data_IF_667079492298
#
_entry.id   IF_667079492298
#
_cell.length_a   1.000
_cell.length_b   1.000
_cell.length_c   1.000
_cell.angle_alpha   90.00
_cell.angle_beta   90.00
_cell.angle_gamma   90.00
#
_symmetry.space_group_name_H-M   'P 1'
#
loop_
_entity.id
_entity.type
_entity.pdbx_description
1 polymer ?
#
# COMPACT_ATOMS: atom_id res chain seq x y z
N UNK A 1 53.14 -37.80 7.61
CA UNK A 1 51.89 -37.62 6.84
C UNK A 1 50.74 -36.83 7.25
N UNK A 2 50.53 -35.61 6.27
CA UNK A 2 49.58 -34.86 6.41
C UNK A 2 48.40 -35.28 6.42
N UNK A 3 46.82 -34.88 7.31
CA UNK A 3 45.47 -35.35 7.75
C UNK A 3 45.41 -34.01 7.55
N UNK A 4 44.75 -33.60 6.46
CA UNK A 4 44.03 -32.19 6.54
C UNK A 4 42.27 -32.61 7.18
N UNK A 5 42.43 -32.16 8.34
CA UNK A 5 40.55 -32.05 8.18
C UNK A 5 39.72 -31.22 7.33
N UNK A 6 38.98 -31.14 6.31
CA UNK A 6 38.26 -30.35 5.36
C UNK A 6 37.03 -29.79 6.94
N UNK A 7 37.44 -29.09 7.43
CA UNK A 7 36.07 -28.24 7.92
C UNK A 7 35.14 -28.12 7.02
N UNK A 8 34.33 -28.71 6.49
CA UNK A 8 33.02 -28.46 5.76
C UNK A 8 32.08 -26.78 6.51
N UNK A 9 32.68 -25.80 5.46
CA UNK A 9 31.41 -24.40 5.83
C UNK A 9 29.81 -25.27 5.85
N UNK A 10 29.21 -25.22 6.78
CA UNK A 10 28.02 -25.25 6.55
C UNK A 10 27.36 -23.81 6.43
N UNK A 11 26.70 -23.86 5.04
CA UNK A 11 25.65 -22.32 5.30
C UNK A 11 24.78 -22.49 6.24
N UNK A 12 24.82 -21.46 7.08
CA UNK A 12 23.98 -20.84 7.96
C UNK A 12 22.65 -20.38 7.29
N UNK A 13 21.77 -21.26 6.84
CA UNK A 13 20.66 -21.09 6.92
C UNK A 13 19.97 -19.86 8.43
N UNK A 14 20.32 -18.77 8.78
CA UNK A 14 19.99 -18.22 9.23
C UNK A 14 18.16 -18.20 8.39
N UNK A 15 17.10 -18.84 9.28
CA UNK A 15 15.74 -18.77 8.99
C UNK A 15 15.42 -17.06 8.85
N UNK A 16 15.77 -16.45 7.72
CA UNK A 16 15.19 -14.53 8.30
C UNK A 16 13.97 -14.91 8.11
N UNK A 17 13.59 -14.49 9.34
CA UNK A 17 11.92 -14.42 9.79
C UNK A 17 11.63 -12.87 9.28
N UNK A 18 10.18 -12.95 8.51
CA UNK A 18 9.68 -12.02 7.64
C UNK A 18 9.45 -10.67 8.51
N UNK A 19 9.64 -9.52 8.35
CA UNK A 19 9.64 -8.49 8.68
C UNK A 19 9.21 -7.70 8.39
N UNK A 20 8.31 -6.30 8.99
CA UNK A 20 8.14 -4.65 8.65
C UNK A 20 9.82 -4.13 9.34
N UNK A 21 10.69 -3.29 8.16
CA UNK A 21 11.40 -2.79 9.19
C UNK A 21 10.91 -0.91 9.01
N UNK A 22 9.85 -0.34 8.03
CA UNK A 22 8.96 0.09 8.26
C UNK A 22 7.56 0.28 7.76
N UNK A 23 6.24 0.50 8.66
CA UNK A 23 6.77 0.54 9.56
C UNK A 23 6.62 0.31 10.38
N UNK A 24 7.99 0.16 11.92
CA UNK A 24 8.51 -1.14 12.83
C UNK A 24 7.41 -0.73 14.26
N UNK A 25 7.83 -1.42 14.83
CA UNK A 25 7.22 -1.54 16.27
C UNK A 25 7.52 -0.30 16.87
N UNK A 26 8.10 0.43 16.98
CA UNK A 26 8.27 1.74 17.40
C UNK A 26 7.52 3.04 16.55
N UNK A 27 6.74 2.73 15.51
CA UNK A 27 5.78 3.45 15.30
C UNK A 27 4.49 3.03 15.42
N UNK A 28 4.41 2.08 16.45
CA UNK A 28 2.90 1.26 16.74
C UNK A 28 2.53 2.52 17.32
N UNK A 29 1.28 2.72 17.08
CA UNK A 29 0.27 4.21 17.62
C UNK A 29 0.33 5.43 16.61
N UNK A 30 1.29 5.46 16.02
CA UNK A 30 1.84 6.75 14.90
C UNK A 30 0.53 6.91 14.43
N UNK A 31 0.18 8.20 13.99
CA UNK A 31 -0.85 8.57 13.63
C UNK A 31 -0.94 9.47 11.99
N UNK A 32 -1.08 9.06 10.93
CA UNK A 32 -0.51 9.10 9.48
C UNK A 32 -2.09 9.72 9.17
N UNK A 33 -1.86 10.60 8.34
CA UNK A 33 -2.89 11.74 7.82
C UNK A 33 -3.13 11.52 6.22
N UNK A 34 -3.93 11.82 5.31
CA UNK A 34 -4.61 11.67 4.79
C UNK A 34 -3.43 12.57 3.58
N UNK A 35 -2.71 12.27 2.32
CA UNK A 35 -2.04 12.44 1.62
C UNK A 35 -0.57 12.87 2.02
N UNK A 36 -0.24 11.52 3.00
CA UNK A 36 1.26 11.29 3.74
C UNK A 36 1.52 10.52 2.59
N UNK A 37 2.65 9.77 2.56
CA UNK A 37 3.14 9.18 1.46
C UNK A 37 4.38 8.14 2.50
N UNK A 38 3.88 6.84 2.79
CA UNK A 38 4.48 6.22 3.74
C UNK A 38 5.27 5.00 3.06
N UNK A 39 6.72 4.97 3.71
CA UNK A 39 7.73 4.58 2.95
C UNK A 39 7.84 2.76 3.65
N UNK A 40 6.79 1.97 2.83
CA UNK A 40 7.01 0.70 3.57
C UNK A 40 8.18 -0.05 3.16
N UNK A 41 8.67 -0.97 4.28
CA UNK A 41 9.93 -1.37 4.07
C UNK A 41 9.95 -2.83 4.93
N UNK A 42 10.48 -4.04 3.98
CA UNK A 42 10.42 -5.23 4.73
C UNK A 42 11.76 -6.13 4.62
N UNK A 43 11.77 -6.94 5.09
CA UNK A 43 12.67 -8.08 4.87
C UNK A 43 12.07 -9.78 5.11
N UNK A 44 12.18 -10.21 3.91
CA UNK A 44 11.44 -11.95 3.57
C UNK A 44 12.10 -12.33 2.90
N UNK A 45 11.48 -13.40 3.00
CA UNK A 45 11.70 -14.76 2.06
C UNK A 45 10.66 -15.36 1.49
N UNK A 46 9.38 -14.34 0.97
CA UNK A 46 8.40 -14.58 0.25
C UNK A 46 8.60 -14.91 -0.93
N UNK A 47 8.02 -15.97 -1.90
CA UNK A 47 8.41 -15.55 -3.50
C UNK A 47 6.60 -15.05 -3.88
N UNK A 48 6.72 -14.06 -5.18
CA UNK A 48 5.40 -13.15 -5.41
C UNK A 48 4.71 -12.80 -4.15
N UNK A 49 5.43 -12.23 -3.29
CA UNK A 49 4.97 -11.95 -1.91
C UNK A 49 3.66 -10.69 -2.60
N UNK A 50 2.77 -10.57 -1.66
CA UNK A 50 1.28 -9.23 -1.57
C UNK A 50 1.57 -8.39 -0.46
N UNK A 51 1.83 -7.13 -0.56
CA UNK A 51 1.75 -5.89 0.42
C UNK A 51 0.28 -5.81 0.14
N UNK A 52 -0.68 -5.95 1.94
CA UNK A 52 -1.96 -5.50 1.96
C UNK A 52 -1.86 -4.29 2.91
N UNK A 53 -2.67 -3.33 2.30
CA UNK A 53 -2.89 -2.39 3.64
C UNK A 53 -4.36 -2.96 4.57
N UNK A 54 -4.32 -2.99 5.74
CA UNK A 54 -5.85 -3.41 5.85
C UNK A 54 -6.07 -1.86 7.70
N UNK A 55 -7.21 -1.73 7.20
CA UNK A 55 -7.86 -0.97 8.15
C UNK A 55 -9.40 -1.37 8.60
N UNK A 56 -9.07 -1.16 10.41
CA UNK A 56 -10.52 -1.18 11.29
C UNK A 56 -11.43 -0.16 10.77
N UNK A 57 -12.88 -1.17 10.81
CA UNK A 57 -13.75 0.52 10.77
C UNK A 57 -14.71 0.33 11.68
N UNK A 58 -14.35 1.94 12.53
CA UNK A 58 -14.92 2.16 13.58
C UNK A 58 -16.35 1.73 13.78
N UNK A 59 -17.22 1.96 13.10
CA UNK A 59 -18.38 2.20 13.18
C UNK A 59 -19.55 0.96 13.02
N UNK A 60 -18.38 -0.29 12.63
CA UNK A 60 -19.37 -1.50 12.67
C UNK A 60 -18.60 -1.93 13.85
N UNK A 61 -19.47 -2.07 14.40
CA UNK A 61 -18.94 -2.65 15.92
C UNK A 61 -17.83 -3.85 15.59
N UNK A 62 -16.75 -3.91 16.67
CA UNK A 62 -16.09 -4.91 16.26
C UNK A 62 -16.21 -6.16 16.04
N UNK A 63 -15.61 -7.10 14.73
CA UNK A 63 -14.26 -6.83 14.53
C UNK A 63 -14.41 -6.70 12.76
N UNK A 64 -14.91 -5.92 11.88
CA UNK A 64 -15.08 -5.59 10.51
C UNK A 64 -13.33 -5.08 10.37
N UNK A 65 -12.31 -5.95 9.49
CA UNK A 65 -11.52 -5.39 9.13
C UNK A 65 -11.37 -5.62 7.33
N UNK A 66 -11.14 -4.50 6.60
CA UNK A 66 -11.45 -4.58 5.19
C UNK A 66 -10.28 -3.91 4.66
N UNK A 67 -9.95 -4.18 3.07
CA UNK A 67 -8.89 -4.18 2.55
C UNK A 67 -8.73 -2.76 2.11
N UNK A 68 -7.59 -2.12 1.67
CA UNK A 68 -7.99 -0.97 1.54
C UNK A 68 -6.90 -0.70 0.25
N UNK A 69 -6.16 -1.47 0.32
CA UNK A 69 -5.11 -1.79 -1.01
C UNK A 69 -4.41 -2.87 -0.87
N UNK A 70 -3.59 -3.63 -2.13
CA UNK A 70 -2.96 -4.83 -2.24
C UNK A 70 -2.41 -4.59 -3.53
N UNK A 71 -1.07 -4.62 -3.82
CA UNK A 71 -0.34 -4.75 -4.41
C UNK A 71 1.08 -5.99 -4.21
N UNK A 72 1.71 -6.42 -5.52
CA UNK A 72 2.60 -7.56 -6.13
C UNK A 72 3.58 -6.51 -5.09
N UNK A 73 4.46 -7.16 -4.67
CA UNK A 73 5.96 -6.54 -3.86
C UNK A 73 7.01 -7.85 -4.27
N UNK A 74 8.50 -6.75 -4.12
CA UNK A 74 9.33 -7.68 -4.18
C UNK A 74 9.59 -8.47 -3.69
N UNK A 75 10.19 -9.54 -4.16
CA UNK A 75 10.21 -10.97 -3.50
C UNK A 75 10.90 -10.84 -2.33
N UNK A 76 11.81 -10.65 -2.05
CA UNK A 76 13.22 -10.08 -0.90
C UNK A 76 13.28 -8.52 -0.64
N UNK A 77 13.53 -8.47 0.43
CA UNK A 77 13.81 -7.04 1.42
C UNK A 77 13.54 -5.90 -0.14
N UNK A 78 12.51 -5.59 0.36
CA UNK A 78 11.80 -4.57 -0.32
C UNK A 78 11.27 -3.41 0.42
N UNK A 79 11.18 -2.17 -0.47
CA UNK A 79 10.80 -0.79 -0.39
C UNK A 79 9.85 -0.36 -1.00
N UNK A 80 8.35 0.07 -0.57
CA UNK A 80 7.58 0.67 -1.65
C UNK A 80 6.24 1.96 -0.79
N UNK A 81 6.73 3.07 -2.09
CA UNK A 81 6.13 4.48 -1.00
C UNK A 81 4.31 3.97 -1.33
N UNK A 82 3.69 4.26 -0.88
CA UNK A 82 2.37 3.97 -0.58
C UNK A 82 1.32 4.89 -0.15
N UNK A 83 0.59 6.05 -1.48
CA UNK A 83 0.07 7.11 -0.97
C UNK A 83 -0.94 6.53 -0.02
N UNK A 84 -1.10 7.72 1.04
CA UNK A 84 -2.20 7.14 1.69
C UNK A 84 -3.46 7.93 1.03
N UNK A 85 -4.89 7.18 0.86
CA UNK A 85 -6.11 8.38 0.22
C UNK A 85 -6.92 7.70 1.50
N UNK A 86 -8.16 8.53 1.17
CA UNK A 86 -9.38 8.45 2.33
C UNK A 86 -9.32 6.83 2.97
N UNK A 87 -9.62 6.97 4.00
CA UNK A 87 -9.86 5.61 5.24
C UNK A 87 -10.93 5.71 5.10
N UNK A 88 -11.54 4.05 5.26
CA UNK A 88 -12.87 4.17 5.95
C UNK A 88 -12.72 3.99 7.54
N UNK A 89 -11.19 3.97 8.21
CA UNK A 89 -11.22 3.68 9.57
C UNK A 89 -10.03 3.95 10.08
N UNK A 90 -9.82 4.16 11.17
CA UNK A 90 -9.40 4.75 12.30
C UNK A 90 -7.79 4.38 12.80
N UNK A 91 -7.89 2.86 12.51
CA UNK A 91 -6.23 1.76 12.85
C UNK A 91 -6.36 1.14 11.59
N UNK A 92 -4.88 1.45 11.02
CA UNK A 92 -4.47 0.43 9.97
C UNK A 92 -3.14 -0.30 10.23
N UNK A 93 -2.80 -1.38 9.55
CA UNK A 93 -1.73 -2.08 9.45
C UNK A 93 -1.32 -2.09 8.05
N UNK A 94 -0.44 -2.96 7.83
CA UNK A 94 -0.01 -3.95 6.71
C UNK A 94 0.25 -4.67 6.75
N UNK A 95 0.64 -5.77 5.68
CA UNK A 95 0.15 -7.33 6.55
C UNK A 95 0.78 -7.52 4.77
N UNK A 96 2.39 -8.41 4.86
CA UNK A 96 2.98 -9.10 4.01
C UNK A 96 2.70 -10.27 3.52
N UNK A 97 1.87 -10.89 2.54
CA UNK A 97 1.94 -12.82 2.33
C UNK A 97 2.37 -13.04 1.21
N UNK A 98 2.81 -14.53 1.64
CA UNK A 98 3.60 -14.94 0.88
C UNK A 98 2.57 -15.07 -0.65
N UNK A 99 3.06 -15.33 -1.91
CA UNK A 99 1.98 -15.47 -2.88
C UNK A 99 1.10 -16.84 -2.89
N UNK A 100 1.31 -18.09 -2.28
CA UNK A 100 0.84 -19.10 -1.79
C UNK A 100 -0.53 -18.44 -0.55
N UNK A 101 -0.22 -17.43 -0.49
CA UNK A 101 -1.23 -17.08 1.21
C UNK A 101 -1.13 -17.60 2.70
N UNK A 102 -0.13 -18.41 2.34
CA UNK A 102 0.08 -19.34 3.67
C UNK A 102 0.60 -19.17 4.87
N UNK A 103 1.47 -17.89 4.32
CA UNK A 103 2.21 -17.60 5.48
C UNK A 103 1.82 -16.08 5.22
N UNK A 104 1.90 -14.82 6.47
CA UNK A 104 2.08 -13.41 6.30
C UNK A 104 2.66 -13.11 7.55
N UNK A 105 2.97 -12.27 7.41
CA UNK A 105 3.81 -11.15 8.35
C UNK A 105 3.29 -9.84 8.92
N UNK A 106 2.71 -9.80 9.78
CA UNK A 106 1.94 -8.55 10.03
C UNK A 106 2.71 -7.14 10.14
N UNK A 107 2.49 -6.25 10.20
CA UNK A 107 3.46 -4.95 10.27
C UNK A 107 2.50 -4.41 11.65
N UNK A 108 3.41 -3.14 12.37
CA UNK A 108 2.79 -2.16 13.71
C UNK A 108 1.38 -1.96 13.12
N UNK A 109 0.36 -1.70 13.78
CA UNK A 109 -0.75 -0.75 13.89
C UNK A 109 -0.31 0.60 13.89
N UNK A 110 -1.12 1.23 12.71
CA UNK A 110 -1.16 2.69 13.28
C UNK A 110 -2.60 3.48 13.18
N UNK A 111 -2.61 5.30 13.55
CA UNK A 111 -3.80 5.34 13.22
C UNK A 111 -4.23 6.23 12.37
N UNK A 112 -5.21 6.34 11.35
CA UNK A 112 -5.68 7.09 10.64
C UNK A 112 -6.20 8.44 10.36
N UNK A 113 -5.75 9.61 10.36
CA UNK A 113 -6.69 10.84 10.10
C UNK A 113 -7.30 11.14 8.55
N UNK A 114 -8.15 11.20 8.57
CA UNK A 114 -8.73 11.78 7.08
C UNK A 114 -9.07 13.57 6.78
N UNK A 115 -7.84 14.02 7.98
CA UNK A 115 -7.94 15.47 7.66
C UNK A 115 -5.91 15.16 6.82
N UNK A 116 -5.92 16.31 6.13
CA UNK A 116 -4.14 16.38 5.58
C UNK A 116 -3.57 17.32 6.93
N UNK A 117 -2.27 17.06 6.91
CA UNK A 117 -1.42 17.33 7.66
C UNK A 117 -1.64 19.39 8.35
N UNK A 118 -2.33 19.97 7.34
CA UNK A 118 -2.73 21.24 7.19
C UNK A 118 -4.39 21.20 7.83
N UNK A 119 -4.84 20.54 8.44
CA UNK A 119 -6.16 20.39 9.01
C UNK A 119 -7.46 20.36 8.08
N UNK A 120 -6.88 20.27 7.11
CA UNK A 120 -8.19 20.58 5.82
C UNK A 120 -8.53 19.15 5.40
N UNK A 121 -9.96 18.54 5.48
CA UNK A 121 -10.69 17.23 5.49
C UNK A 121 -10.34 17.60 4.04
N UNK A 122 -10.39 16.29 3.29
CA UNK A 122 -10.86 15.65 2.18
C UNK A 122 -12.18 16.13 1.05
N UNK A 123 -11.79 17.23 0.76
CA UNK A 123 -12.64 17.53 -0.36
C UNK A 123 -12.23 16.95 -1.21
N UNK A 124 -13.75 16.07 -1.77
CA UNK A 124 -13.94 15.64 -3.22
C UNK A 124 -14.05 16.55 -4.13
N UNK A 125 -12.84 16.86 -4.89
CA UNK A 125 -12.33 17.97 -5.74
C UNK A 125 -14.00 18.15 -6.31
N UNK A 126 -14.33 19.15 -7.17
CA UNK A 126 -15.73 18.85 -7.93
C UNK A 126 -15.99 18.44 -9.18
N UNK A 127 -16.70 17.67 -9.24
CA UNK A 127 -16.92 17.54 -10.82
C UNK A 127 -16.38 18.38 -11.74
N UNK A 128 -15.60 18.50 -12.73
CA UNK A 128 -15.05 19.68 -13.44
C UNK A 128 -16.80 20.21 -14.16
N UNK A 129 -17.10 21.22 -13.89
CA UNK A 129 -18.80 21.66 -14.61
C UNK A 129 -18.30 21.10 -15.93
N UNK A 130 -19.32 19.85 -16.40
CA UNK A 130 -19.67 19.97 -17.55
C UNK A 130 -19.29 21.43 -18.40
N UNK A 131 -18.45 21.00 -19.06
CA UNK A 131 -18.22 22.06 -20.21
C UNK A 131 -19.16 21.66 -21.28
N UNK A 132 -20.22 22.23 -21.31
CA UNK A 132 -21.12 22.22 -22.44
C UNK A 132 -20.26 22.65 -23.68
N UNK A 133 -19.43 21.66 -24.21
CA UNK A 133 -18.84 21.75 -25.69
C UNK A 133 -19.55 22.70 -27.32
N UNK A 134 -19.85 23.84 -26.55
CA UNK A 134 -20.68 24.14 -27.21
C UNK A 134 -20.49 26.20 -27.62
N UNK A 135 -19.57 26.40 -26.89
CA UNK A 135 -19.25 27.88 -27.55
C UNK A 135 -17.69 27.81 -28.45
N UNK A 136 -17.91 28.10 -30.16
CA UNK A 136 -17.18 28.27 -30.68
C UNK A 136 -16.58 29.65 -30.26
N UNK A 137 -15.92 30.09 -29.67
CA UNK A 137 -14.90 31.45 -29.95
C UNK A 137 -14.21 31.46 -29.17
N UNK A 138 -12.90 31.41 -30.32
CA UNK A 138 -11.56 32.37 -30.15
C UNK A 138 -10.78 31.88 -28.58
N UNK A 139 -9.74 30.55 -28.97
CA UNK A 139 -8.31 30.67 -28.17
C UNK A 139 -7.50 30.63 -29.13
N UNK A 140 -6.22 31.45 -29.13
CA UNK A 140 -4.97 31.75 -29.42
C UNK A 140 -4.28 30.12 -28.87
N UNK A 141 -4.00 29.83 -29.70
CA UNK A 141 -2.88 28.31 -29.34
C UNK A 141 -1.59 28.77 -28.86
N UNK A 142 -1.56 28.17 -27.72
CA UNK A 142 -0.65 28.01 -27.19
C UNK A 142 -0.09 26.85 -27.08
N UNK A 143 0.81 26.01 -28.43
CA UNK A 143 1.22 24.61 -28.28
C UNK A 143 2.43 24.26 -27.00
N UNK A 144 1.75 23.47 -25.78
CA UNK A 144 2.41 22.84 -25.10
C UNK A 144 2.28 21.19 -25.46
N UNK A 145 2.48 20.18 -26.18
CA UNK A 145 3.09 18.91 -25.98
C UNK A 145 3.09 18.03 -25.13
N UNK A 146 2.66 17.10 -24.17
CA UNK A 146 2.34 16.45 -23.53
C UNK A 146 1.98 15.43 -23.58
N UNK A 147 2.17 13.92 -23.20
CA UNK A 147 1.55 12.98 -23.86
C UNK A 147 0.37 11.97 -23.15
N UNK A 148 -0.36 10.96 -23.27
CA UNK A 148 -1.33 10.34 -22.55
C UNK A 148 -0.82 9.83 -21.28
N UNK A 149 -1.26 9.97 -20.44
CA UNK A 149 -1.50 9.11 -19.35
C UNK A 149 -2.79 7.98 -19.27
N UNK A 150 -2.95 6.66 -19.74
CA UNK A 150 -3.57 6.20 -19.81
C UNK A 150 -3.50 5.01 -17.99
N UNK A 151 -3.99 4.63 -17.60
CA UNK A 151 -4.63 3.46 -17.36
C UNK A 151 -5.89 3.39 -16.52
N UNK A 152 -6.78 2.14 -16.51
CA UNK A 152 -8.06 2.14 -16.05
C UNK A 152 -8.29 1.63 -14.84
N UNK A 153 -9.32 2.21 -14.59
CA UNK A 153 -9.75 1.83 -13.18
C UNK A 153 -10.71 0.73 -13.42
N UNK A 154 -10.40 -0.35 -12.49
CA UNK A 154 -10.67 -1.83 -13.14
C UNK A 154 -12.13 -1.58 -11.77
N UNK A 155 -13.43 -1.69 -12.07
CA UNK A 155 -14.44 -2.00 -11.02
C UNK A 155 -14.33 -3.75 -10.92
N UNK A 156 -14.46 -4.30 -10.11
CA UNK A 156 -14.65 -5.71 -9.68
C UNK A 156 -15.39 -5.87 -8.78
N UNK A 157 -16.87 -5.58 -8.71
CA UNK A 157 -17.90 -5.82 -8.40
C UNK A 157 -18.88 -6.25 -9.30
N UNK A 158 -19.58 -6.92 -9.81
CA UNK A 158 -20.03 -8.46 -9.44
C UNK A 158 -20.70 -9.15 -10.56
N UNK A 159 -20.39 -10.47 -11.10
CA UNK A 159 -20.75 -11.53 -11.75
C UNK A 159 -21.22 -12.29 -10.16
N UNK A 160 -22.22 -12.70 -10.54
CA UNK A 160 -23.48 -13.74 -10.08
C UNK A 160 -24.95 -13.52 -9.85
N UNK A 161 -25.63 -13.83 -10.02
CA UNK A 161 -26.58 -14.86 -10.16
C UNK A 161 -27.57 -15.19 -11.74
N UNK A 162 -27.55 -16.50 -11.93
CA UNK A 162 -28.29 -17.16 -12.57
C UNK A 162 -29.29 -17.18 -12.11
#
# INVERSE_FOLDING_TARGET
>A
MRGTANAGLLPLRQSLESIFIFPSDNEAGATFHLGDVLEVSWTSNYTDPLLWQWCRDPSYGTPYDYIQWAEPVADFNGSVSVPLGPQFGDECWFELFSGDRRKSTLGPRWKFDNNTRNGLPYQSIPSRPDLDDNDSANHPLANIQSQPVGHPYVDAASLANT
#
